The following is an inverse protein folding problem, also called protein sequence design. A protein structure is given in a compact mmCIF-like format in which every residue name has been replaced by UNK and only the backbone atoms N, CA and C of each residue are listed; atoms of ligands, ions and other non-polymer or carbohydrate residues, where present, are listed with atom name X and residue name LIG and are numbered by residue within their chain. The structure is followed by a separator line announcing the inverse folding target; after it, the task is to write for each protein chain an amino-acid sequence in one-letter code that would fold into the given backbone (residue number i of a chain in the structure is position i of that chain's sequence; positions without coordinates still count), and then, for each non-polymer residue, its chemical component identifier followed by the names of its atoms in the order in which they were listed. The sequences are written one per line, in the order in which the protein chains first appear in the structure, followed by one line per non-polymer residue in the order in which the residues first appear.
data_IF_590440779494
#
_entry.id   IF_590440779494
#
_cell.length_a   1.000
_cell.length_b   1.000
_cell.length_c   1.000
_cell.angle_alpha   90.00
_cell.angle_beta   90.00
_cell.angle_gamma   90.00
#
_symmetry.space_group_name_H-M   'P 1'
#
loop_
_entity.id
_entity.type
_entity.pdbx_description
1 polymer ?
#
# COMPACT_ATOMS: atom_id res chain seq x y z
N UNK A 1 -23.03 -26.75 -36.48
CA UNK A 1 -22.37 -27.01 -35.78
C UNK A 1 -21.57 -25.55 -35.57
N UNK A 2 -21.03 -24.88 -36.30
CA UNK A 2 -20.19 -23.20 -36.27
C UNK A 2 -21.17 -22.13 -35.57
N UNK A 3 -21.96 -21.92 -35.96
CA UNK A 3 -23.44 -21.37 -34.91
C UNK A 3 -23.28 -20.99 -33.25
N UNK A 4 -23.00 -22.66 -32.68
CA UNK A 4 -23.44 -22.93 -31.56
C UNK A 4 -21.52 -22.57 -30.78
N UNK A 5 -20.69 -23.07 -31.40
CA UNK A 5 -19.66 -22.84 -30.90
C UNK A 5 -18.96 -21.20 -30.96
N UNK A 6 -19.64 -20.43 -31.91
CA UNK A 6 -19.51 -19.05 -31.63
C UNK A 6 -19.89 -18.53 -30.39
N UNK A 7 -21.26 -18.85 -30.51
CA UNK A 7 -22.07 -18.33 -28.94
C UNK A 7 -21.15 -18.92 -27.46
N UNK A 8 -20.43 -19.68 -27.98
CA UNK A 8 -20.14 -20.47 -26.53
C UNK A 8 -19.08 -19.92 -25.87
N UNK A 9 -17.85 -19.41 -27.27
CA UNK A 9 -17.01 -18.71 -27.07
C UNK A 9 -17.16 -17.02 -26.67
N UNK A 10 -18.29 -16.38 -27.26
CA UNK A 10 -18.79 -15.44 -26.83
C UNK A 10 -19.40 -14.70 -25.54
N UNK A 11 -20.28 -16.16 -25.26
CA UNK A 11 -20.22 -16.39 -23.77
C UNK A 11 -18.82 -16.39 -22.33
N UNK A 12 -18.16 -17.33 -22.94
CA UNK A 12 -16.90 -17.59 -22.42
C UNK A 12 -15.72 -16.31 -22.37
N UNK A 13 -16.06 -15.69 -23.25
CA UNK A 13 -15.35 -14.37 -23.62
C UNK A 13 -15.84 -13.35 -22.71
N UNK A 14 -17.43 -13.44 -22.51
CA UNK A 14 -18.33 -12.57 -21.31
C UNK A 14 -17.69 -12.63 -20.18
N UNK A 15 -18.33 -13.97 -19.30
CA UNK A 15 -17.95 -14.48 -18.53
C UNK A 15 -16.32 -14.02 -17.80
N UNK A 16 -15.16 -14.35 -18.73
CA UNK A 16 -14.20 -14.03 -18.34
C UNK A 16 -14.00 -12.75 -18.11
N UNK A 17 -14.40 -11.83 -18.72
CA UNK A 17 -14.18 -10.49 -18.80
C UNK A 17 -15.54 -10.17 -17.38
N UNK A 18 -16.12 -10.56 -17.02
CA UNK A 18 -16.65 -10.35 -16.06
C UNK A 18 -15.83 -10.16 -14.70
N UNK A 19 -15.34 -11.75 -14.46
CA UNK A 19 -14.50 -12.31 -13.76
C UNK A 19 -13.10 -11.47 -13.44
N UNK A 20 -13.02 -10.84 -14.37
CA UNK A 20 -11.82 -9.73 -14.54
C UNK A 20 -11.80 -8.44 -13.91
N UNK A 21 -13.10 -8.27 -13.95
CA UNK A 21 -13.56 -6.57 -13.55
C UNK A 21 -13.89 -7.15 -12.34
N UNK A 22 -14.63 -8.01 -11.42
CA UNK A 22 -14.70 -8.54 -10.43
C UNK A 22 -13.29 -8.63 -9.30
N UNK A 23 -12.06 -9.30 -10.40
CA UNK A 23 -10.88 -9.61 -9.83
C UNK A 23 -10.54 -7.69 -9.47
N UNK A 24 -10.34 -7.04 -10.52
CA UNK A 24 -9.54 -5.93 -10.44
C UNK A 24 -10.27 -4.59 -9.33
N UNK A 25 -12.11 -5.05 -9.21
CA UNK A 25 -12.91 -4.55 -8.45
C UNK A 25 -12.05 -4.42 -6.72
N UNK A 26 -11.87 -5.98 -6.57
CA UNK A 26 -11.56 -6.40 -5.26
C UNK A 26 -9.92 -6.06 -4.85
N UNK A 27 -9.32 -6.06 -5.71
CA UNK A 27 -7.80 -5.44 -6.14
C UNK A 27 -7.89 -4.13 -5.36
N UNK A 28 -8.86 -3.16 -6.16
CA UNK A 28 -8.18 -1.01 -6.08
C UNK A 28 -9.10 -1.54 -4.52
N UNK A 29 -10.50 -1.35 -4.81
CA UNK A 29 -11.50 -1.01 -3.73
C UNK A 29 -11.67 -1.77 -2.31
N UNK A 30 -11.60 -3.34 -2.43
CA UNK A 30 -11.75 -4.11 -1.56
C UNK A 30 -10.50 -4.53 -1.01
N UNK A 31 -10.79 -6.00 -0.58
CA UNK A 31 -9.62 -6.85 0.16
C UNK A 31 -8.74 -8.15 -1.34
N UNK A 32 -7.97 -7.75 -1.96
CA UNK A 32 -7.24 -8.51 -2.59
C UNK A 32 -7.47 -9.96 -2.52
N UNK A 33 -7.69 -10.99 -3.56
CA UNK A 33 -8.07 -12.27 -3.12
C UNK A 33 -6.61 -12.56 -2.66
N UNK A 34 -5.32 -12.47 -3.20
CA UNK A 34 -4.14 -13.11 -2.71
C UNK A 34 -3.76 -11.68 -2.41
N UNK A 35 -3.00 -12.08 -1.13
CA UNK A 35 -2.00 -10.93 -0.01
C UNK A 35 -0.82 -10.35 -0.46
N UNK A 36 -0.38 -11.43 -1.43
CA UNK A 36 0.91 -10.71 -2.33
C UNK A 36 0.60 -9.25 -3.13
N UNK A 37 -0.85 -8.99 -4.03
CA UNK A 37 -1.28 -8.42 -3.95
C UNK A 37 -1.67 -6.85 -3.17
N UNK A 38 -2.32 -7.14 -1.70
CA UNK A 38 -2.32 -6.69 -0.93
C UNK A 38 -0.91 -5.83 -0.31
N UNK A 39 0.28 -6.59 -0.52
CA UNK A 39 1.36 -6.15 -0.15
C UNK A 39 1.39 -4.68 -1.32
N UNK A 40 2.16 -5.66 -2.95
CA UNK A 40 2.01 -4.58 -3.66
C UNK A 40 1.02 -3.10 -3.54
N UNK A 41 -0.36 -3.33 -3.23
CA UNK A 41 -1.02 -2.19 -3.50
C UNK A 41 -1.01 -1.60 -2.29
N UNK A 42 -0.42 -1.86 -1.05
CA UNK A 42 -0.35 -1.11 -0.10
C UNK A 42 0.81 -0.55 0.20
N UNK A 43 2.15 -0.65 -0.54
CA UNK A 43 3.22 -0.01 -1.08
C UNK A 43 3.16 0.73 -2.42
N UNK A 44 2.55 0.80 -3.16
CA UNK A 44 2.20 1.48 -3.91
C UNK A 44 1.22 2.94 -3.42
N UNK A 45 0.01 2.18 -2.92
CA UNK A 45 -0.63 3.51 -2.38
C UNK A 45 -0.06 4.52 -1.27
N UNK A 46 1.42 3.64 -0.56
CA UNK A 46 2.23 4.59 0.51
C UNK A 46 2.68 5.37 -0.01
N UNK A 47 3.36 4.89 -1.43
CA UNK A 47 4.51 5.31 -2.11
C UNK A 47 3.98 6.86 -2.75
N UNK A 48 2.35 6.38 -3.60
CA UNK A 48 1.16 7.51 -3.70
C UNK A 48 1.07 8.98 -2.76
N UNK A 49 0.99 8.70 -1.40
CA UNK A 49 1.33 10.23 -0.65
C UNK A 49 2.55 10.41 -0.01
N UNK A 50 3.58 9.33 -0.66
CA UNK A 50 5.03 10.12 -0.19
C UNK A 50 6.20 10.18 -1.13
N UNK A 51 6.00 11.07 -2.49
CA UNK A 51 6.11 11.26 -3.72
C UNK A 51 8.19 10.72 -3.91
N UNK A 52 8.78 11.28 -2.90
CA UNK A 52 10.17 11.38 -2.28
C UNK A 52 10.35 9.65 -2.40
N UNK A 53 9.86 9.07 -1.75
CA UNK A 53 10.08 7.45 -1.50
C UNK A 53 10.09 6.98 -2.79
N UNK A 54 9.38 7.04 -4.20
CA UNK A 54 9.93 7.11 -5.48
C UNK A 54 11.01 7.32 -5.59
N UNK A 55 10.73 8.86 -5.51
CA UNK A 55 11.80 9.27 -6.27
C UNK A 55 13.18 8.93 -5.47
N UNK A 56 13.53 8.45 -4.16
CA UNK A 56 14.68 8.05 -3.65
C UNK A 56 14.75 6.38 -4.40
N UNK A 57 13.98 5.49 -5.08
CA UNK A 57 13.74 4.53 -5.54
C UNK A 57 14.43 4.65 -7.50
N UNK A 58 14.26 5.86 -7.53
CA UNK A 58 14.96 6.37 -8.96
C UNK A 58 13.58 6.22 -10.56
N UNK A 59 11.98 6.41 -9.41
CA UNK A 59 11.09 6.14 -10.72
C UNK A 59 10.46 7.66 -10.90
N UNK A 60 11.15 7.94 -11.89
CA UNK A 60 10.94 9.84 -12.29
C UNK A 60 9.54 9.87 -12.52
N UNK A 61 8.08 9.23 -11.71
CA UNK A 61 7.04 9.91 -11.85
C UNK A 61 6.66 11.14 -11.01
N UNK A 62 7.64 11.21 -9.88
CA UNK A 62 7.51 12.50 -8.55
C UNK A 62 8.53 13.41 -8.31
N UNK A 63 9.36 13.44 -9.68
CA UNK A 63 10.80 14.35 -9.34
C UNK A 63 10.54 15.64 -8.97
N UNK A 64 8.93 16.44 -9.17
CA UNK A 64 8.60 17.62 -9.13
C UNK A 64 8.13 18.09 -7.76
N UNK A 65 7.82 16.69 -6.92
CA UNK A 65 7.25 16.90 -5.76
C UNK A 65 7.76 16.70 -4.56
N UNK A 66 7.73 16.94 -3.63
CA UNK A 66 7.87 16.85 -2.21
C UNK A 66 6.61 15.66 -1.42
N UNK A 67 7.42 15.36 -0.03
CA UNK A 67 6.14 15.01 0.89
C UNK A 67 5.40 16.13 1.32
N UNK A 68 3.97 16.07 1.50
CA UNK A 68 3.54 16.77 2.35
C UNK A 68 3.48 16.59 3.57
N UNK A 69 3.94 17.61 4.29
CA UNK A 69 4.70 17.76 5.78
C UNK A 69 2.76 17.80 7.33
N UNK A 70 1.71 18.21 6.48
CA UNK A 70 0.95 18.94 7.15
C UNK A 70 0.14 18.24 7.67
N UNK A 71 -0.44 18.45 8.89
CA UNK A 71 -0.93 17.60 9.97
C UNK A 71 -2.73 16.98 9.26
N UNK A 72 -2.79 17.45 8.27
CA UNK A 72 -3.95 16.67 7.49
C UNK A 72 -3.11 15.49 6.57
N UNK A 73 -2.28 15.54 6.07
CA UNK A 73 -1.07 14.70 5.21
C UNK A 73 -1.29 13.53 6.40
N UNK A 74 -0.35 13.49 7.40
CA UNK A 74 -0.40 12.90 9.08
C UNK A 74 -1.61 12.26 9.46
N UNK A 75 -3.01 12.93 9.13
CA UNK A 75 -4.18 11.89 9.49
C UNK A 75 -4.42 11.53 8.93
N UNK A 76 -4.64 11.57 7.09
CA UNK A 76 -4.48 10.88 5.88
C UNK A 76 -3.93 9.07 6.60
N UNK A 77 -2.10 9.52 6.26
CA UNK A 77 -1.24 8.89 6.78
C UNK A 77 -1.64 7.42 7.90
N UNK A 78 -2.68 8.39 8.76
CA UNK A 78 -3.16 7.41 10.07
C UNK A 78 -3.95 6.69 9.80
N UNK A 79 -4.99 7.33 8.87
CA UNK A 79 -6.17 6.52 8.67
C UNK A 79 -5.72 5.44 7.31
N UNK A 80 -5.04 5.68 6.47
CA UNK A 80 -4.58 4.41 5.89
C UNK A 80 -3.65 3.80 6.33
N UNK A 81 -3.04 3.47 7.87
CA UNK A 81 -2.28 2.50 8.55
C UNK A 81 -3.46 2.18 9.47
N UNK A 82 -4.11 2.44 10.05
CA UNK A 82 -5.62 1.76 10.83
C UNK A 82 -6.00 1.04 9.35
N UNK A 83 -6.44 1.19 8.35
CA UNK A 83 -7.12 0.66 7.73
C UNK A 83 -6.20 -0.40 6.99
N UNK A 84 -5.08 -0.52 6.28
CA UNK A 84 -3.80 -1.67 6.32
C UNK A 84 -3.53 -2.59 7.32
N UNK A 85 -4.01 -2.01 8.96
CA UNK A 85 -3.65 -3.48 9.58
C UNK A 85 -4.93 -4.35 9.88
N UNK A 86 -5.84 -3.25 9.81
CA UNK A 86 -7.42 -3.86 9.33
C UNK A 86 -7.21 -4.77 8.41
N UNK A 87 -6.80 -4.36 7.24
CA UNK A 87 -6.99 -5.35 6.11
C UNK A 87 -5.82 -6.66 6.44
N UNK A 88 -4.83 -6.24 6.60
CA UNK A 88 -4.22 -7.66 7.24
C UNK A 88 -4.22 -8.49 7.77
N UNK A 89 -5.45 -8.10 9.05
CA UNK A 89 -5.86 -9.46 9.97
C UNK A 89 -6.88 -10.29 9.23
N UNK A 90 -7.45 -9.53 7.99
CA UNK A 90 -8.84 -10.31 7.45
C UNK A 90 -8.32 -11.33 6.71
N UNK A 91 -6.61 -11.32 6.35
CA UNK A 91 -6.24 -12.51 6.04
C UNK A 91 -6.23 -13.67 6.95
N UNK A 92 -6.15 -15.00 6.49
CA UNK A 92 -6.16 -16.12 7.49
C UNK A 92 -5.12 -16.72 7.31
N UNK A 93 -4.31 -16.17 8.46
CA UNK A 93 -2.73 -16.95 8.79
C UNK A 93 -2.58 -18.30 8.44
N UNK A 94 -3.45 -19.17 9.14
CA UNK A 94 -3.11 -20.84 8.72
C UNK A 94 -2.81 -21.43 7.49
N UNK A 95 -3.34 -20.05 6.95
CA UNK A 95 -3.46 -20.96 4.96
C UNK A 95 -2.09 -20.38 4.43
N UNK A 96 -1.22 -19.57 5.45
CA UNK A 96 0.01 -18.83 4.68
C UNK A 96 0.97 -19.63 5.00
N UNK A 97 2.51 -19.68 4.10
CA UNK A 97 3.40 -21.07 4.13
C UNK A 97 4.58 -19.80 3.15
N UNK A 98 5.60 -20.55 3.86
CA UNK A 98 6.79 -19.92 3.29
C UNK A 98 6.97 -18.38 3.56
N UNK A 99 7.55 -18.09 2.14
CA UNK A 99 7.80 -16.22 2.24
C UNK A 99 6.23 -15.23 2.40
N UNK A 100 5.38 -16.19 2.36
CA UNK A 100 4.05 -15.53 2.61
C UNK A 100 3.62 -14.89 3.44
N UNK A 101 4.01 -16.33 4.74
CA UNK A 101 3.91 -16.08 5.92
C UNK A 101 5.10 -15.18 6.65
N UNK A 102 6.38 -15.33 6.38
CA UNK A 102 6.90 -14.60 6.94
C UNK A 102 6.82 -12.74 6.58
N UNK A 103 6.30 -12.69 5.24
CA UNK A 103 5.91 -11.15 4.81
C UNK A 103 4.96 -10.56 5.47
N UNK A 104 3.81 -11.46 5.75
CA UNK A 104 2.99 -11.02 7.10
C UNK A 104 3.54 -10.59 8.31
N UNK A 105 3.81 -11.86 8.95
CA UNK A 105 4.58 -11.31 10.50
C UNK A 105 5.44 -10.44 10.21
N UNK A 106 6.44 -9.67 9.43
CA UNK A 106 7.13 -8.60 9.29
C UNK A 106 6.17 -7.34 9.00
N UNK A 107 5.13 -7.52 8.14
CA UNK A 107 4.14 -6.07 8.05
C UNK A 107 3.50 -6.64 9.00
N UNK A 108 3.08 -7.25 9.88
CA UNK A 108 2.23 -7.12 10.83
C UNK A 108 2.90 -5.93 12.13
N UNK A 109 4.25 -6.92 12.19
CA UNK A 109 4.90 -6.62 13.59
C UNK A 109 4.98 -4.79 13.12
N UNK A 110 5.39 -4.81 11.97
CA UNK A 110 5.79 -3.19 11.28
C UNK A 110 4.27 -1.93 11.69
N UNK A 111 3.12 -2.60 11.07
CA UNK A 111 2.15 -1.51 11.22
C UNK A 111 1.81 -2.08 12.27
N UNK A 112 1.89 -2.97 13.63
CA UNK A 112 1.81 -2.73 14.48
C UNK A 112 1.97 -1.58 15.87
N UNK A 113 3.52 -1.87 15.48
CA UNK A 113 4.25 -0.80 16.40
C UNK A 113 4.12 0.92 16.18
N UNK A 114 3.45 0.57 14.66
CA UNK A 114 3.34 1.84 14.34
C UNK A 114 2.25 2.85 14.54
N UNK A 115 1.08 1.67 15.17
CA UNK A 115 -0.30 1.90 15.88
C UNK A 115 0.00 1.81 17.47
N UNK A 116 0.95 1.54 18.07
CA UNK A 116 1.06 1.31 19.02
C UNK A 116 1.64 2.77 19.77
N UNK A 117 3.03 3.30 18.38
CA UNK A 117 3.23 4.62 18.59
C UNK A 117 2.75 5.77 18.93
N UNK A 118 1.39 5.88 17.99
CA UNK A 118 0.40 6.75 17.61
C UNK A 118 -0.27 7.62 18.95
N UNK A 119 -0.27 6.50 19.84
CA UNK A 119 -0.57 6.94 21.34
C UNK A 119 0.27 8.02 21.70
N UNK A 120 1.32 8.19 21.15
CA UNK A 120 3.14 9.16 21.26
C UNK A 120 3.23 10.54 20.26
N UNK A 121 1.57 10.33 19.16
CA UNK A 121 1.89 11.01 18.37
C UNK A 121 2.82 12.69 18.69
N UNK A 122 1.99 13.38 20.13
CA UNK A 122 2.17 14.52 19.95
C UNK A 122 3.10 15.00 21.04
N UNK A 123 3.88 13.85 21.33
CA UNK A 123 4.84 13.99 22.49
C UNK A 123 6.43 13.82 22.20
N UNK A 124 6.73 14.25 20.48
CA UNK A 124 7.92 13.89 20.21
C UNK A 124 8.16 15.34 19.63
N UNK A 125 9.40 15.56 19.33
CA UNK A 125 9.82 17.13 18.89
C UNK A 125 10.06 16.97 17.13
N UNK A 126 9.37 17.84 16.80
CA UNK A 126 9.43 18.04 15.09
C UNK A 126 10.54 18.48 14.76
N UNK A 127 12.00 18.70 15.56
CA UNK A 127 12.96 19.01 15.15
C UNK A 127 13.94 18.96 16.42
N UNK A 128 15.01 18.38 16.15
CA UNK A 128 16.19 17.96 17.45
C UNK A 128 17.49 18.53 16.66
N UNK A 129 18.70 18.22 17.24
CA UNK A 129 19.87 18.34 17.05
C UNK A 129 20.67 17.06 16.25
N UNK A 130 19.78 15.87 16.20
CA UNK A 130 20.09 15.00 15.66
C UNK A 130 19.48 14.70 14.32
N UNK A 131 18.49 15.91 14.12
CA UNK A 131 17.99 15.85 12.87
C UNK A 131 16.17 16.23 12.72
N UNK A 132 15.35 16.04 11.82
CA UNK A 132 14.05 16.26 11.44
C UNK A 132 13.66 16.93 9.81
N UNK A 133 13.10 17.64 9.64
CA UNK A 133 12.96 17.99 8.11
C UNK A 133 13.72 18.86 7.67
N UNK A 134 14.39 19.62 8.18
CA UNK A 134 15.22 20.65 7.56
C UNK A 134 16.59 19.77 7.21
N UNK A 135 16.98 18.56 7.74
CA UNK A 135 18.03 17.55 7.48
C UNK A 135 17.90 17.14 6.19
N UNK A 136 16.61 16.14 6.54
CA UNK A 136 15.88 15.44 5.62
C UNK A 136 15.62 15.80 4.53
N UNK A 137 15.42 17.15 4.25
CA UNK A 137 15.04 17.68 2.75
C UNK A 137 16.57 17.90 1.74
N UNK A 138 17.35 18.37 2.81
CA UNK A 138 18.58 19.04 2.33
C UNK A 138 19.59 17.14 1.81
N UNK A 139 19.09 16.40 2.71
CA UNK A 139 20.01 15.12 2.29
C UNK A 139 18.96 14.19 1.42
N UNK A 140 17.55 14.77 0.64
CA UNK A 140 17.04 14.00 -0.21
C UNK A 140 17.42 14.67 -1.50
N UNK A 141 17.73 16.12 -1.59
CA UNK A 141 18.23 16.54 -2.77
C UNK A 141 19.68 16.62 -3.46
N UNK A 142 20.23 16.38 -2.23
CA UNK A 142 22.15 16.84 -2.07
C UNK A 142 22.54 14.67 -2.82
N UNK A 143 21.52 13.86 -2.77
CA UNK A 143 22.08 12.53 -3.14
C UNK A 143 20.97 12.22 -4.11
#
# INVERSE_FOLDING_TARGET
MQSKIWKIIKRSILVSLVLASIFIVNLIWFKPFFINHFFDKTFIQFGLQNPQVFSTMGYKFYYDRLNDNSQEARDKSNAFLMESIQMLHRYDQSKLSGQKFISYGVLNNFLQDMVDGNNFKNYGYSQTQRGGNYQSIISFMSN
#
